data_IF_730013317250
#
_entry.id   IF_730013317250
#
_cell.length_a   1.000
_cell.length_b   1.000
_cell.length_c   1.000
_cell.angle_alpha   90.00
_cell.angle_beta   90.00
_cell.angle_gamma   90.00
#
_symmetry.space_group_name_H-M   'P 1'
#
loop_
_entity.id
_entity.type
_entity.pdbx_description
1 polymer ?
#
# COMPACT_ATOMS: atom_id res chain seq x y z
N UNK A 1 35.15 -11.93 31.15
CA UNK A 1 34.10 -10.69 30.98
C UNK A 1 34.05 -11.07 29.45
N UNK A 2 33.43 -11.93 28.63
CA UNK A 2 32.88 -12.08 27.49
C UNK A 2 31.16 -11.45 27.27
N UNK A 3 31.13 -10.74 26.47
CA UNK A 3 30.32 -9.38 25.75
C UNK A 3 28.95 -10.48 25.17
N UNK A 4 27.92 -10.48 26.15
CA UNK A 4 26.40 -11.09 25.66
C UNK A 4 26.56 -10.28 24.29
N UNK A 5 25.94 -11.45 23.30
CA UNK A 5 25.47 -10.84 22.25
C UNK A 5 24.03 -10.83 22.43
N UNK A 6 23.72 -9.66 22.70
CA UNK A 6 21.94 -9.78 23.10
C UNK A 6 21.46 -10.13 21.28
N UNK A 7 20.68 -11.53 21.11
CA UNK A 7 19.96 -11.70 20.09
C UNK A 7 18.61 -10.56 20.01
N UNK A 8 18.73 -9.90 19.41
CA UNK A 8 17.18 -8.90 19.69
C UNK A 8 16.33 -10.07 18.64
N UNK A 9 15.17 -10.02 19.44
CA UNK A 9 14.25 -10.55 18.56
C UNK A 9 13.97 -10.20 17.18
N UNK A 10 13.43 -10.91 16.27
CA UNK A 10 13.15 -9.94 14.89
C UNK A 10 11.75 -9.77 15.05
N UNK A 11 11.67 -8.47 14.94
CA UNK A 11 10.09 -8.12 14.34
C UNK A 11 9.55 -8.17 13.13
N UNK A 12 9.47 -8.89 13.32
CA UNK A 12 8.19 -9.98 11.86
C UNK A 12 7.05 -8.25 11.32
N UNK A 13 7.45 -7.15 11.78
CA UNK A 13 6.59 -6.13 11.83
C UNK A 13 6.96 -5.11 10.89
N UNK A 14 6.53 -5.42 9.60
CA UNK A 14 6.56 -4.22 8.77
C UNK A 14 4.85 -3.99 8.20
N UNK A 15 4.03 -2.49 8.62
CA UNK A 15 3.34 -2.24 8.24
C UNK A 15 3.33 -1.00 7.73
N UNK A 16 2.63 -1.15 6.55
CA UNK A 16 2.22 0.05 5.92
C UNK A 16 1.49 1.01 6.13
N UNK A 17 1.50 2.39 7.11
CA UNK A 17 0.93 2.99 8.27
C UNK A 17 0.57 4.69 7.21
N UNK A 18 -0.15 4.52 6.67
CA UNK A 18 -0.24 5.63 5.60
C UNK A 18 -1.63 6.50 5.84
N UNK A 19 -1.31 7.72 6.49
CA UNK A 19 -2.47 9.00 7.05
C UNK A 19 -3.36 9.17 5.83
N UNK A 20 -3.25 8.78 4.53
CA UNK A 20 -4.31 9.49 3.55
C UNK A 20 -3.70 8.69 2.41
N UNK A 21 -4.27 8.61 1.84
CA UNK A 21 -3.46 7.85 -0.02
C UNK A 21 -3.03 8.90 -0.60
N UNK A 22 -1.80 8.63 -1.72
CA UNK A 22 -1.07 9.25 -2.32
C UNK A 22 -1.86 9.68 -3.69
N UNK A 23 -3.00 9.02 -3.82
CA UNK A 23 -3.49 9.09 -5.30
C UNK A 23 -4.17 8.59 -5.14
N UNK A 24 -5.71 9.43 -6.53
CA UNK A 24 -6.88 8.37 -6.78
C UNK A 24 -6.53 8.40 -7.99
N UNK A 25 -7.14 7.09 -8.49
CA UNK A 25 -6.75 6.76 -10.05
C UNK A 25 -8.37 5.61 -10.57
N UNK A 26 -8.90 6.22 -11.44
CA UNK A 26 -10.01 5.20 -12.00
C UNK A 26 -9.13 4.24 -13.11
N UNK A 27 -8.39 3.28 -12.30
CA UNK A 27 -7.67 1.74 -13.01
C UNK A 27 -7.70 1.27 -11.68
N UNK A 28 -7.90 -0.34 -12.29
CA UNK A 28 -8.26 -1.46 -11.73
C UNK A 28 -6.76 -2.44 -12.27
N UNK A 29 -5.87 -2.35 -11.12
CA UNK A 29 -4.29 -2.91 -11.45
C UNK A 29 -4.46 -4.67 -11.88
N UNK A 30 -5.77 -5.14 -11.54
CA UNK A 30 -5.92 -6.49 -11.16
C UNK A 30 -7.00 -6.96 -12.23
N UNK A 31 -8.13 -6.35 -12.53
CA UNK A 31 -9.15 -6.83 -13.16
C UNK A 31 -8.76 -5.90 -14.66
N UNK A 32 -8.39 -4.69 -14.89
CA UNK A 32 -8.24 -4.10 -15.96
C UNK A 32 -6.72 -3.74 -16.03
N UNK A 33 -5.64 -4.00 -15.88
CA UNK A 33 -4.00 -3.42 -16.22
C UNK A 33 -4.10 -2.44 -17.25
N UNK A 34 -3.33 -1.39 -16.80
CA UNK A 34 -2.71 -0.28 -18.01
C UNK A 34 -4.45 0.52 -18.21
N UNK A 35 -6.06 -0.30 -17.78
CA UNK A 35 -6.59 0.72 -18.67
C UNK A 35 -7.39 1.78 -17.59
N UNK A 36 -7.49 2.63 -18.05
CA UNK A 36 -7.90 3.98 -17.84
C UNK A 36 -9.12 3.87 -18.01
N UNK A 37 -10.49 4.32 -16.98
CA UNK A 37 -11.98 4.53 -17.44
C UNK A 37 -12.50 3.12 -17.35
N UNK A 38 -11.88 1.85 -17.01
CA UNK A 38 -12.71 0.67 -17.36
C UNK A 38 -13.30 0.07 -16.06
N UNK A 39 -12.93 0.74 -14.59
CA UNK A 39 -13.10 0.68 -13.59
C UNK A 39 -13.56 2.00 -12.54
N UNK A 40 -13.82 2.08 -11.82
CA UNK A 40 -14.26 2.70 -10.34
C UNK A 40 -12.48 3.13 -10.05
N UNK A 41 -12.89 4.35 -9.20
CA UNK A 41 -11.84 5.04 -8.45
C UNK A 41 -11.61 4.62 -7.57
N UNK A 42 -10.10 3.88 -7.47
CA UNK A 42 -9.61 3.85 -6.14
C UNK A 42 -8.32 4.42 -5.41
N UNK A 43 -8.32 4.84 -4.18
CA UNK A 43 -7.22 4.98 -3.85
C UNK A 43 -5.73 4.27 -3.31
N UNK A 44 -4.69 4.71 -3.55
CA UNK A 44 -3.28 4.44 -3.76
C UNK A 44 -2.60 4.71 -2.28
N UNK A 45 -1.86 3.85 -2.02
CA UNK A 45 -0.92 3.98 -0.35
C UNK A 45 0.78 3.58 -1.18
N UNK A 46 0.76 3.19 -2.34
CA UNK A 46 1.94 3.36 -2.64
C UNK A 46 2.30 3.26 -4.20
N UNK A 47 3.14 2.84 -4.49
CA UNK A 47 3.16 2.66 -6.83
C UNK A 47 2.16 2.99 -7.08
N UNK A 48 2.27 3.25 -8.21
CA UNK A 48 1.35 3.02 -9.25
C UNK A 48 0.89 2.05 -9.46
N UNK A 49 0.40 1.10 -9.76
CA UNK A 49 -0.18 -0.26 -9.75
C UNK A 49 0.22 -0.34 -11.93
N UNK A 50 0.31 0.45 -12.61
CA UNK A 50 0.72 0.93 -13.49
C UNK A 50 2.58 0.47 -14.23
N UNK A 51 3.26 0.66 -13.30
CA UNK A 51 4.72 0.34 -13.73
C UNK A 51 4.95 -0.08 -12.27
N UNK A 52 4.88 -1.24 -11.85
CA UNK A 52 5.46 -2.04 -10.61
C UNK A 52 7.11 -1.90 -10.41
N UNK A 53 7.78 -2.20 -11.26
CA UNK A 53 9.36 -2.04 -11.72
C UNK A 53 9.94 -0.62 -11.26
N UNK A 54 9.04 0.25 -11.53
CA UNK A 54 9.74 1.74 -11.98
C UNK A 54 8.86 2.62 -10.58
N UNK A 55 7.67 1.61 -10.00
CA UNK A 55 6.93 2.72 -9.14
C UNK A 55 7.54 3.39 -7.93
N UNK A 56 7.16 4.37 -7.01
CA UNK A 56 7.85 4.66 -5.92
C UNK A 56 7.56 3.04 -4.93
N UNK A 57 8.37 3.26 -3.94
CA UNK A 57 8.32 2.20 -2.51
C UNK A 57 7.28 2.85 -1.74
N UNK A 58 6.88 2.06 -0.62
CA UNK A 58 5.86 2.63 0.49
C UNK A 58 6.66 3.88 1.16
N UNK A 59 5.47 4.02 1.77
CA UNK A 59 6.00 5.39 2.72
C UNK A 59 7.30 5.05 4.07
N UNK A 60 7.56 3.89 3.86
CA UNK A 60 8.38 3.33 5.25
C UNK A 60 9.76 2.42 4.59
N UNK A 61 9.24 1.66 3.51
CA UNK A 61 10.40 0.62 3.12
C UNK A 61 10.38 0.57 1.51
N UNK A 62 11.74 1.16 1.90
CA UNK A 62 12.44 1.23 0.25
C UNK A 62 13.05 0.46 -0.48
N UNK A 63 12.48 -0.94 -0.17
CA UNK A 63 12.78 -2.17 -0.61
C UNK A 63 11.05 -2.61 -0.92
N UNK A 64 10.07 -2.09 -0.73
CA UNK A 64 8.20 -2.62 -0.87
C UNK A 64 7.89 -2.22 -2.22
N UNK A 65 8.14 -2.58 -3.62
CA UNK A 65 7.82 -1.72 -4.70
C UNK A 65 6.19 -2.81 -4.79
N UNK A 66 5.63 -3.17 -3.73
CA UNK A 66 4.00 -3.59 -4.00
C UNK A 66 3.19 -2.33 -4.16
N UNK A 67 2.12 -2.25 -5.11
CA UNK A 67 1.05 -1.90 -4.77
C UNK A 67 -0.06 -1.71 -3.63
N UNK A 68 -0.40 -0.68 -3.22
CA UNK A 68 -1.57 -1.06 -2.48
C UNK A 68 -2.57 -0.21 -2.56
N UNK A 69 -4.17 -0.98 -2.81
CA UNK A 69 -4.81 0.27 -3.50
C UNK A 69 -6.34 -0.36 -2.69
N UNK A 70 -7.22 0.24 -2.57
CA UNK A 70 -8.37 0.13 -1.81
C UNK A 70 -9.49 0.88 -3.22
N UNK A 71 -10.85 0.16 -3.34
CA UNK A 71 -12.23 0.98 -4.24
C UNK A 71 -12.04 2.10 -2.73
N UNK A 72 -12.21 3.58 -4.15
CA UNK A 72 -12.64 4.70 -3.19
C UNK A 72 -14.45 5.31 -3.13
N UNK A 73 -14.49 5.37 -1.89
CA UNK A 73 -15.87 5.19 -1.27
C UNK A 73 -16.00 6.31 -1.44
N UNK A 74 -17.41 6.58 -2.30
CA UNK A 74 -17.95 8.37 -2.71
C UNK A 74 -18.92 8.74 -2.04
N UNK A 75 -19.20 9.89 -1.10
CA UNK A 75 -20.12 10.28 -0.93
C UNK A 75 -20.82 11.30 -1.82
N UNK A 76 -22.48 11.70 -1.78
CA UNK A 76 -23.28 12.55 -2.68
C UNK A 76 -24.08 13.20 -1.36
N UNK A 77 -24.14 14.68 -1.17
CA UNK A 77 -25.52 15.35 -0.40
C UNK A 77 -26.50 15.79 -1.63
N UNK A 78 -26.34 15.83 -2.94
CA UNK A 78 -27.54 15.98 -3.97
C UNK A 78 -27.71 15.09 -4.75
N UNK A 79 -27.16 13.54 -4.80
CA UNK A 79 -27.51 12.68 -5.59
C UNK A 79 -26.87 13.01 -6.99
N UNK A 80 -26.22 13.72 -6.89
CA UNK A 80 -25.61 14.54 -8.80
C UNK A 80 -23.88 14.47 -8.58
N UNK A 81 -23.35 15.06 -7.45
CA UNK A 81 -21.93 15.54 -7.49
C UNK A 81 -21.27 14.28 -6.70
N UNK A 82 -20.46 13.73 -6.47
CA UNK A 82 -19.81 12.61 -5.97
C UNK A 82 -18.29 13.13 -5.52
N UNK A 83 -18.32 13.02 -4.14
CA UNK A 83 -16.47 12.96 -4.18
C UNK A 83 -16.31 11.93 -2.87
N UNK A 84 -15.38 11.71 -3.04
CA UNK A 84 -14.20 11.02 -2.15
C UNK A 84 -14.43 11.06 -0.94
N UNK A 85 -14.53 10.06 0.00
CA UNK A 85 -14.94 9.48 1.31
C UNK A 85 -13.02 9.84 2.39
N UNK A 86 -12.82 10.97 2.68
CA UNK A 86 -11.30 11.00 3.33
C UNK A 86 -11.39 9.25 3.80
N UNK A 87 -9.89 8.70 3.98
CA UNK A 87 -9.74 8.21 4.44
C UNK A 87 -8.37 8.60 6.04
N UNK A 88 -8.80 8.15 6.81
CA UNK A 88 -7.66 8.48 7.59
C UNK A 88 -6.65 7.45 8.28
N UNK A 89 -6.36 6.46 7.74
CA UNK A 89 -5.68 4.99 8.42
C UNK A 89 -5.79 4.31 7.35
N UNK A 90 -5.01 3.81 6.53
CA UNK A 90 -4.36 2.40 5.59
C UNK A 90 -2.93 1.26 6.43
N UNK A 91 -3.43 0.27 6.80
CA UNK A 91 -2.89 -0.61 7.53
C UNK A 91 -2.28 -1.48 6.64
N UNK A 92 -1.33 -2.28 6.14
CA UNK A 92 -1.17 -3.49 5.36
C UNK A 92 -0.28 -4.35 6.44
N UNK A 93 -0.67 -5.67 6.79
CA UNK A 93 0.27 -6.79 7.81
C UNK A 93 0.46 -7.29 6.91
N UNK A 94 2.04 -8.32 6.82
CA UNK A 94 2.91 -8.91 6.34
C UNK A 94 3.00 -10.14 7.59
N UNK A 95 2.99 -11.05 7.83
CA UNK A 95 3.41 -12.62 8.60
C UNK A 95 4.50 -12.37 8.11
N UNK A 96 5.71 -12.00 8.46
CA UNK A 96 7.42 -12.59 8.12
C UNK A 96 7.79 -13.64 9.01
N UNK A 97 7.19 -13.63 9.91
CA UNK A 97 7.45 -14.81 11.14
C UNK A 97 7.75 -16.50 10.11
N UNK A 98 6.61 -16.87 9.67
CA UNK A 98 6.76 -18.24 9.64
C UNK A 98 7.86 -18.62 8.00
N UNK A 99 8.17 -17.63 7.31
CA UNK A 99 9.27 -17.83 6.10
C UNK A 99 10.22 -16.53 6.10
N UNK A 100 11.60 -16.24 6.18
CA UNK A 100 12.34 -15.21 5.71
C UNK A 100 11.38 -14.79 4.47
N UNK A 101 11.43 -13.10 4.36
CA UNK A 101 10.96 -12.59 3.18
C UNK A 101 11.96 -12.88 1.51
N UNK A 102 11.37 -13.16 0.95
CA UNK A 102 12.32 -13.78 -0.12
C UNK A 102 13.51 -12.88 -0.66
N UNK A 103 12.82 -11.81 -0.55
CA UNK A 103 14.26 -10.55 -0.41
C UNK A 103 14.23 -9.64 0.96
N UNK A 104 15.16 -9.64 1.62
CA UNK A 104 15.68 -8.81 2.87
C UNK A 104 14.88 -7.27 2.66
N UNK A 105 14.38 -6.94 3.73
CA UNK A 105 13.96 -5.71 4.34
C UNK A 105 14.97 -4.93 4.75
N UNK A 106 15.50 -3.82 4.53
CA UNK A 106 15.99 -2.82 5.10
C UNK A 106 15.60 -2.79 6.41
#
# INVERSE_FOLDING_TARGET
>A
MLPSVLFGAGQAYTVINAASPFMLKNIDPIVFPGQYNKSHLHSFYSSDAVTLQQGCTNLENPNDLSAYWVPTPLYTVDGKSYEPIPVMHFSAYYNLGELPAEVPIP
#
